data_IF_472028850393
#
_entry.id   IF_472028850393
#
_cell.length_a   1.000
_cell.length_b   1.000
_cell.length_c   1.000
_cell.angle_alpha   90.00
_cell.angle_beta   90.00
_cell.angle_gamma   90.00
#
_symmetry.space_group_name_H-M   'P 1'
#
loop_
_entity.id
_entity.type
_entity.pdbx_description
1 polymer ?
#
# COMPACT_ATOMS: atom_id res chain seq x y z
N UNK A 1 8.36 -14.00 -10.29
CA UNK A 1 6.61 -14.20 -10.24
C UNK A 1 6.35 -12.70 -10.70
N UNK A 2 6.05 -12.43 -11.79
CA UNK A 2 4.98 -11.48 -12.15
C UNK A 2 3.22 -11.35 -12.19
N UNK A 3 3.21 -10.21 -11.25
CA UNK A 3 1.91 -10.29 -10.85
C UNK A 3 1.77 -9.15 -12.53
N UNK A 4 0.33 -9.54 -13.00
CA UNK A 4 0.51 -9.13 -14.31
C UNK A 4 -1.45 -8.53 -14.21
N UNK A 5 -1.26 -7.15 -13.93
CA UNK A 5 -2.82 -6.29 -13.46
C UNK A 5 -3.25 -6.41 -14.54
N UNK A 6 -4.32 -6.82 -14.62
CA UNK A 6 -5.93 -6.14 -15.78
C UNK A 6 -6.12 -4.23 -15.41
N UNK A 7 -5.33 -3.67 -16.28
CA UNK A 7 -5.62 -2.33 -16.42
C UNK A 7 -7.01 -1.59 -16.11
N UNK A 8 -7.50 -2.82 -16.62
CA UNK A 8 -9.33 -2.13 -16.87
C UNK A 8 -10.24 -2.81 -15.69
N UNK A 9 -9.92 -3.12 -14.47
CA UNK A 9 -10.50 -3.31 -13.37
C UNK A 9 -9.91 -2.44 -11.77
N UNK A 10 -9.22 -1.68 -12.82
CA UNK A 10 -8.12 -1.41 -11.26
C UNK A 10 -9.09 -0.22 -11.28
N UNK A 11 -9.21 -0.01 -9.89
CA UNK A 11 -10.02 1.12 -9.38
C UNK A 11 -9.10 2.15 -8.33
N UNK A 12 -8.62 3.26 -8.27
CA UNK A 12 -7.55 3.78 -7.45
C UNK A 12 -8.79 4.79 -7.11
N UNK A 13 -8.18 4.36 -5.46
CA UNK A 13 -8.61 5.25 -4.24
C UNK A 13 -7.25 5.78 -3.42
N UNK A 14 -7.70 7.15 -2.83
CA UNK A 14 -7.34 7.98 -1.99
C UNK A 14 -7.75 7.99 -0.55
N UNK A 15 -7.02 7.51 0.47
CA UNK A 15 -6.88 7.72 1.56
C UNK A 15 -6.53 8.55 2.58
N UNK A 16 -7.08 9.02 3.86
CA UNK A 16 -5.84 9.99 4.80
C UNK A 16 -5.97 9.00 6.18
N UNK A 17 -4.51 8.81 6.09
CA UNK A 17 -3.96 7.71 7.90
C UNK A 17 -2.79 9.14 8.01
N UNK A 18 -3.27 9.33 9.61
CA UNK A 18 -2.60 10.20 10.37
C UNK A 18 -2.22 11.53 9.45
N UNK A 19 -2.50 11.86 8.80
CA UNK A 19 -2.43 13.11 8.12
C UNK A 19 -1.73 12.77 7.16
N UNK A 20 -1.42 11.52 6.24
CA UNK A 20 -0.98 11.16 5.45
C UNK A 20 -1.53 10.19 4.09
N UNK A 21 -1.78 11.17 2.89
CA UNK A 21 -2.50 10.68 2.22
C UNK A 21 -1.92 8.92 1.70
N UNK A 22 -2.67 8.55 0.74
CA UNK A 22 -2.24 6.81 0.62
C UNK A 22 -2.99 6.47 -0.90
N UNK A 23 -2.45 6.10 -1.70
CA UNK A 23 -2.82 5.85 -2.59
C UNK A 23 -3.27 3.91 -2.84
N UNK A 24 -4.52 3.39 -2.83
CA UNK A 24 -5.01 1.79 -2.76
C UNK A 24 -5.30 1.98 -4.27
N UNK A 25 -5.02 0.44 -4.84
CA UNK A 25 -5.61 0.10 -6.13
C UNK A 25 -6.53 -1.03 -5.50
N UNK A 26 -7.84 -0.46 -5.90
CA UNK A 26 -9.03 -1.69 -5.23
C UNK A 26 -9.31 -2.39 -6.73
N UNK A 27 -9.16 -3.71 -6.61
CA UNK A 27 -9.68 -4.85 -7.27
C UNK A 27 -10.57 -5.20 -6.69
N UNK A 28 -11.49 -6.03 -7.46
CA UNK A 28 -12.65 -6.58 -6.90
C UNK A 28 -13.03 -7.24 -5.54
N UNK A 29 -12.42 -8.05 -5.08
CA UNK A 29 -11.87 -8.58 -4.07
C UNK A 29 -10.83 -8.16 -2.92
N UNK A 30 -9.61 -7.12 -3.20
CA UNK A 30 -8.87 -6.84 -3.06
C UNK A 30 -8.19 -5.44 -3.05
N UNK A 31 -7.04 -5.26 -1.99
CA UNK A 31 -6.74 -4.01 -1.77
C UNK A 31 -4.82 -4.26 -2.56
N UNK A 32 -4.69 -3.60 -3.42
CA UNK A 32 -2.97 -3.47 -3.42
C UNK A 32 -2.22 -1.74 -2.85
N UNK A 33 -1.75 -2.09 -2.32
CA UNK A 33 -0.98 -1.06 -1.53
C UNK A 33 0.87 -1.54 -1.59
N UNK A 34 1.22 -0.03 -2.31
CA UNK A 34 2.80 -0.15 -1.83
C UNK A 34 3.03 -0.07 -0.81
N UNK A 35 4.05 -0.82 -0.30
CA UNK A 35 4.28 -0.84 1.11
C UNK A 35 5.79 0.05 1.21
N UNK A 36 5.94 0.75 0.32
CA UNK A 36 6.49 2.00 0.73
C UNK A 36 5.99 2.91 1.23
N UNK A 37 4.57 3.08 0.90
CA UNK A 37 3.18 4.25 1.53
C UNK A 37 3.09 3.26 3.31
N UNK A 38 3.33 2.36 3.44
CA UNK A 38 2.75 2.04 4.55
C UNK A 38 4.38 2.07 5.58
N UNK A 39 5.35 1.97 5.18
CA UNK A 39 6.57 2.38 5.92
C UNK A 39 6.61 4.56 6.46
N UNK A 40 5.69 5.03 5.46
CA UNK A 40 5.42 6.36 5.62
C UNK A 40 4.21 6.56 6.57
N UNK A 41 3.66 5.92 7.00
CA UNK A 41 2.61 5.95 7.43
C UNK A 41 3.03 5.60 9.19
N UNK A 42 3.46 4.23 9.14
CA UNK A 42 4.01 3.54 10.77
C UNK A 42 5.22 3.98 11.31
N UNK A 43 6.32 4.69 10.33
CA UNK A 43 7.37 5.13 10.60
C UNK A 43 7.86 4.20 10.37
N UNK A 44 9.59 4.27 10.14
CA UNK A 44 10.88 2.86 10.40
C UNK A 44 10.86 2.84 11.84
N UNK A 45 9.86 2.23 12.89
CA UNK A 45 10.24 1.99 14.00
C UNK A 45 11.27 0.65 13.55
N UNK A 46 12.65 1.42 13.77
CA UNK A 46 13.59 -0.05 13.38
C UNK A 46 13.34 -1.21 14.53
N UNK A 47 12.92 -2.58 13.98
CA UNK A 47 12.76 -3.40 14.95
C UNK A 47 14.38 -3.90 14.98
N UNK A 48 15.75 -3.04 14.99
CA UNK A 48 16.62 -3.71 15.52
C UNK A 48 16.12 -5.51 15.94
N UNK A 49 15.87 -6.18 15.06
CA UNK A 49 16.31 -8.02 15.30
C UNK A 49 17.27 -8.47 15.65
N UNK A 50 18.47 -7.92 16.58
CA UNK A 50 19.41 -8.18 16.72
C UNK A 50 18.82 -9.88 16.93
N UNK A 51 19.83 -10.76 15.74
CA UNK A 51 19.94 -12.04 15.87
C UNK A 51 21.37 -12.67 17.21
#
# INVERSE_FOLDING_TARGET
MKLILDTENLNPATITIKGKEITLLLIEYSILIDSSQIAKIFGKKRKECSY
#
